data_IF_375660441753
#
_entry.id   IF_375660441753
#
_cell.length_a   1.000
_cell.length_b   1.000
_cell.length_c   1.000
_cell.angle_alpha   90.00
_cell.angle_beta   90.00
_cell.angle_gamma   90.00
#
_symmetry.space_group_name_H-M   'P 1'
#
loop_
_entity.id
_entity.type
_entity.pdbx_description
1 polymer ?
#
# COMPACT_ATOMS: atom_id res chain seq x y z
N UNK A 1 -10.31 13.20 -11.41
CA UNK A 1 -8.81 12.11 -11.56
C UNK A 1 -9.32 10.23 -11.40
N UNK A 2 -9.37 9.87 -12.08
CA UNK A 2 -9.68 8.42 -11.74
C UNK A 2 -8.05 7.79 -11.05
N UNK A 3 -8.31 6.81 -9.96
CA UNK A 3 -7.01 6.08 -10.18
C UNK A 3 -7.15 4.27 -9.34
N UNK A 4 -6.73 3.92 -9.52
CA UNK A 4 -6.79 2.16 -8.74
C UNK A 4 -6.27 2.10 -7.99
N UNK A 5 -7.31 1.21 -6.75
CA UNK A 5 -6.74 0.67 -5.47
C UNK A 5 -6.74 -1.11 -5.38
N UNK A 6 -6.06 -1.15 -4.75
CA UNK A 6 -6.27 -2.95 -4.34
C UNK A 6 -6.89 -3.31 -3.01
N UNK A 7 -8.34 -3.14 -2.92
CA UNK A 7 -8.88 -3.19 -1.25
C UNK A 7 -9.30 -4.17 -0.84
N UNK A 8 -9.00 -4.83 0.17
CA UNK A 8 -9.39 -5.85 0.92
C UNK A 8 -10.11 -5.71 2.05
N UNK A 9 -11.47 -6.33 2.41
CA UNK A 9 -12.25 -5.81 3.37
C UNK A 9 -12.83 -7.40 4.18
N UNK A 10 -12.70 -7.58 5.71
CA UNK A 10 -13.49 -8.18 6.63
C UNK A 10 -14.59 -7.91 7.00
N UNK A 11 -15.66 -7.95 6.99
CA UNK A 11 -17.53 -7.63 7.18
C UNK A 11 -17.86 -8.69 7.98
N UNK A 12 -18.56 -8.04 9.00
CA UNK A 12 -18.98 -8.78 10.59
C UNK A 12 -17.97 -9.69 11.39
N UNK A 13 -16.93 -9.43 11.36
CA UNK A 13 -16.11 -10.17 12.69
C UNK A 13 -15.63 -8.27 13.50
N UNK A 14 -16.20 -8.38 14.33
CA UNK A 14 -15.78 -7.60 15.91
C UNK A 14 -14.10 -7.93 16.38
N UNK A 15 -13.51 -8.95 16.70
CA UNK A 15 -12.88 -9.46 17.09
C UNK A 15 -11.15 -8.62 16.56
N UNK A 16 -9.86 -8.46 17.19
CA UNK A 16 -8.87 -7.71 16.42
C UNK A 16 -8.25 -8.82 15.72
N UNK A 17 -8.52 -10.20 15.30
CA UNK A 17 -8.10 -10.88 14.90
C UNK A 17 -8.23 -10.52 13.11
N UNK A 18 -9.43 -9.99 12.78
CA UNK A 18 -9.55 -9.28 11.18
C UNK A 18 -8.72 -8.60 11.05
N UNK A 19 -8.05 -7.58 12.14
CA UNK A 19 -6.83 -6.28 11.74
C UNK A 19 -5.68 -6.93 11.59
N UNK A 20 -5.20 -8.39 12.15
CA UNK A 20 -4.05 -9.38 11.80
C UNK A 20 -4.08 -9.79 10.75
N UNK A 21 -5.42 -10.36 9.90
CA UNK A 21 -5.55 -10.86 9.20
C UNK A 21 -5.29 -10.17 7.82
N UNK A 22 -5.45 -9.15 7.46
CA UNK A 22 -5.54 -7.87 6.91
C UNK A 22 -3.91 -7.04 6.94
N UNK A 23 -3.55 -7.37 7.90
CA UNK A 23 -2.14 -6.89 8.16
C UNK A 23 -0.91 -8.14 7.20
N UNK A 24 -1.78 -9.40 7.66
CA UNK A 24 -0.90 -10.29 6.75
C UNK A 24 -1.33 -10.37 5.81
N UNK A 25 -2.02 -10.06 4.94
CA UNK A 25 -2.79 -10.53 3.64
C UNK A 25 -1.75 -9.23 2.56
N UNK A 26 -2.15 -8.09 3.49
CA UNK A 26 -1.68 -7.06 2.80
C UNK A 26 0.23 -7.05 2.68
N UNK A 27 1.05 -7.25 3.30
CA UNK A 27 2.31 -6.98 3.50
C UNK A 27 2.91 -8.50 2.90
N UNK A 28 1.80 -9.27 3.07
CA UNK A 28 2.26 -10.73 2.03
C UNK A 28 2.52 -10.40 0.52
N UNK A 29 1.19 -9.77 0.08
CA UNK A 29 1.09 -9.32 -1.20
C UNK A 29 2.31 -8.41 -1.22
N UNK A 30 2.83 -7.59 -0.99
CA UNK A 30 3.79 -6.33 -0.92
C UNK A 30 5.19 -7.17 -0.78
N UNK A 31 5.73 -8.28 0.35
CA UNK A 31 6.42 -9.17 0.06
C UNK A 31 7.03 -9.69 -1.34
N UNK A 32 5.68 -10.74 -1.86
CA UNK A 32 5.59 -11.11 -3.22
C UNK A 32 5.78 -10.52 -4.33
N UNK A 33 5.76 -9.31 -4.23
CA UNK A 33 6.14 -8.54 -5.70
C UNK A 33 7.62 -7.86 -5.26
N UNK A 34 8.34 -8.19 -4.19
CA UNK A 34 9.65 -8.25 -3.71
C UNK A 34 9.69 -6.38 -3.05
N UNK A 35 9.22 -5.93 -2.50
CA UNK A 35 9.28 -4.78 -1.67
C UNK A 35 10.06 -4.85 -0.34
N UNK A 36 10.85 -4.40 0.35
CA UNK A 36 11.49 -4.61 1.11
C UNK A 36 11.63 -3.40 1.71
N UNK A 37 11.77 -3.36 3.45
CA UNK A 37 12.03 -2.06 4.03
C UNK A 37 10.98 -1.41 4.52
N UNK A 38 9.85 -1.85 4.63
CA UNK A 38 8.70 -1.18 4.99
C UNK A 38 7.74 -1.26 6.52
N UNK A 39 7.76 -0.22 7.15
CA UNK A 39 6.58 -0.47 8.33
C UNK A 39 5.14 -0.12 8.13
N UNK A 40 4.49 -1.23 8.87
CA UNK A 40 3.35 -1.15 8.56
C UNK A 40 3.04 -0.39 10.43
N UNK A 41 2.42 1.19 10.23
CA UNK A 41 2.51 1.89 11.18
C UNK A 41 0.88 1.68 11.65
N UNK A 42 0.33 2.04 13.25
CA UNK A 42 -0.87 1.09 13.42
C UNK A 42 -1.00 2.02 14.69
N UNK A 43 -2.19 2.33 14.53
CA UNK A 43 -3.08 3.27 15.90
C UNK A 43 -4.41 2.58 16.16
N UNK A 44 -4.86 3.45 17.67
CA UNK A 44 -6.54 3.49 17.36
C UNK A 44 -7.17 4.74 17.71
N UNK A 45 -8.15 5.01 17.09
CA UNK A 45 -8.52 6.51 17.03
C UNK A 45 -9.24 6.48 18.80
N UNK A 46 -9.68 5.11 19.01
CA UNK A 46 -10.43 5.47 20.46
C UNK A 46 -9.24 6.13 21.32
N UNK A 47 -8.45 5.51 21.51
CA UNK A 47 -6.89 5.70 22.54
C UNK A 47 -6.73 6.95 22.36
N UNK A 48 -6.73 7.69 20.85
CA UNK A 48 -6.40 8.87 21.27
C UNK A 48 -6.93 9.87 21.44
N UNK A 49 -8.23 9.64 20.94
CA UNK A 49 -9.97 10.45 21.63
C UNK A 49 -10.10 10.30 23.16
N UNK A 50 -9.80 9.18 23.73
CA UNK A 50 -10.06 9.21 25.18
C UNK A 50 -8.79 9.95 25.59
N UNK A 51 -7.45 10.14 25.14
CA UNK A 51 -6.45 11.05 25.57
C UNK A 51 -6.85 12.22 25.29
N UNK A 52 -7.38 12.99 24.51
CA UNK A 52 -7.80 14.01 24.39
C UNK A 52 -8.72 14.61 24.97
N UNK A 53 -10.00 13.78 25.62
CA UNK A 53 -10.38 13.65 26.39
C UNK A 53 -9.83 13.97 27.75
N UNK A 54 -9.14 13.51 28.06
CA UNK A 54 -8.38 13.33 29.64
C UNK A 54 -7.66 14.71 29.63
N UNK A 55 -7.06 14.99 28.49
CA UNK A 55 -6.58 16.63 28.23
C UNK A 55 -7.78 17.88 28.72
N UNK A 56 -9.22 17.43 28.59
CA UNK A 56 -9.98 18.37 28.42
C UNK A 56 -10.83 19.20 27.34
N UNK A 57 -10.38 18.35 26.31
CA UNK A 57 -10.63 18.55 24.67
C UNK A 57 -12.52 18.19 24.90
N UNK A 58 -13.58 18.68 24.54
CA UNK A 58 -14.87 18.48 24.71
C UNK A 58 -15.40 17.51 23.68
N UNK A 59 -16.35 16.85 23.91
CA UNK A 59 -16.08 15.41 22.82
C UNK A 59 -16.59 15.93 21.10
N UNK A 60 -17.25 17.08 20.82
CA UNK A 60 -17.28 17.75 19.77
C UNK A 60 -16.12 17.93 18.86
N UNK A 61 -15.40 18.55 19.71
CA UNK A 61 -14.23 18.68 18.89
C UNK A 61 -12.94 17.74 18.86
N UNK A 62 -12.91 17.04 19.21
CA UNK A 62 -12.34 15.70 18.90
C UNK A 62 -11.83 15.71 17.22
N UNK A 63 -12.68 15.61 16.62
CA UNK A 63 -12.21 14.96 15.33
C UNK A 63 -11.54 15.81 15.00
N UNK A 64 -11.64 17.78 15.12
CA UNK A 64 -10.91 18.94 14.51
C UNK A 64 -9.12 18.47 15.39
N UNK A 65 -9.46 18.49 16.66
CA UNK A 65 -8.10 18.35 17.42
C UNK A 65 -7.70 17.27 16.88
N UNK A 66 -8.01 16.31 16.02
CA UNK A 66 -7.33 14.57 15.64
C UNK A 66 -6.37 15.99 14.14
N UNK A 67 -7.88 16.17 13.43
CA UNK A 67 -7.22 16.86 12.10
C UNK A 67 -5.90 17.56 12.55
N UNK A 68 -5.90 18.59 13.60
CA UNK A 68 -4.36 18.90 13.72
C UNK A 68 -3.59 18.41 14.11
N UNK A 69 -3.63 17.73 14.78
CA UNK A 69 -2.53 16.39 15.21
C UNK A 69 -1.80 15.54 14.51
N UNK A 70 -3.02 15.31 13.22
CA UNK A 70 -2.39 14.92 12.26
C UNK A 70 -1.23 15.49 11.22
N UNK A 71 -1.24 17.01 11.55
CA UNK A 71 -0.07 17.41 11.03
C UNK A 71 1.40 17.12 12.15
N UNK A 72 1.34 16.52 12.70
CA UNK A 72 2.64 16.92 14.04
C UNK A 72 3.79 16.44 13.24
N UNK A 73 3.88 15.53 12.55
CA UNK A 73 4.98 15.69 11.65
C UNK A 73 5.27 16.75 10.56
N UNK A 74 4.94 17.22 10.58
CA UNK A 74 4.99 18.17 9.41
C UNK A 74 5.25 19.81 9.83
N UNK A 75 4.47 20.24 11.07
CA UNK A 75 4.20 21.38 11.87
C UNK A 75 4.96 21.30 13.11
N UNK A 76 5.57 19.86 13.83
CA UNK A 76 5.95 20.24 14.63
C UNK A 76 4.74 20.61 16.25
N UNK A 77 5.33 20.20 16.95
CA UNK A 77 4.57 20.46 18.55
C UNK A 77 3.98 22.10 18.21
N UNK A 78 4.96 22.68 18.02
CA UNK A 78 4.24 24.22 18.33
C UNK A 78 3.91 24.92 17.28
N UNK A 79 3.60 23.84 15.98
CA UNK A 79 2.37 24.53 14.51
C UNK A 79 1.59 23.89 15.12
N UNK A 80 1.21 22.51 15.94
CA UNK A 80 -0.26 22.23 16.03
C UNK A 80 -0.85 22.86 17.51
N UNK A 81 -0.13 23.44 18.55
CA UNK A 81 -0.46 24.46 19.46
C UNK A 81 -0.32 25.36 19.07
N UNK A 82 -0.11 26.04 18.33
CA UNK A 82 -0.57 27.21 17.49
C UNK A 82 -2.04 27.27 16.72
N UNK A 83 -2.10 25.98 15.78
CA UNK A 83 -3.31 26.21 15.23
C UNK A 83 -4.24 25.50 16.02
N UNK A 84 -4.47 25.10 17.26
CA UNK A 84 -5.35 24.96 18.23
C UNK A 84 -5.64 26.02 18.93
N UNK A 85 -4.74 27.08 18.92
CA UNK A 85 -5.11 28.12 19.85
C UNK A 85 -5.68 29.27 18.73
N UNK A 86 -5.18 29.12 17.22
CA UNK A 86 -6.04 30.08 16.72
C UNK A 86 -7.59 29.60 16.03
N UNK A 87 -8.05 27.97 16.75
CA UNK A 87 -9.08 27.50 16.47
C UNK A 87 -9.86 27.26 17.86
N UNK A 88 -9.84 28.62 18.75
CA UNK A 88 -10.29 28.96 19.88
C UNK A 88 -10.75 27.59 20.84
N UNK A 89 -10.04 26.82 20.88
CA UNK A 89 -10.17 25.90 21.77
C UNK A 89 -9.14 25.93 23.07
N UNK A 90 -9.83 25.59 24.17
CA UNK A 90 -9.63 25.66 25.67
C UNK A 90 -8.07 25.69 25.95
N UNK A 91 -7.23 26.61 26.10
CA UNK A 91 -5.80 27.22 26.43
C UNK A 91 -5.48 25.91 27.55
N UNK A 92 -6.24 25.74 28.62
CA UNK A 92 -5.97 24.58 29.08
C UNK A 92 -5.61 23.20 28.91
N UNK A 93 -6.67 22.81 27.99
CA UNK A 93 -6.33 21.34 26.89
C UNK A 93 -5.42 21.77 26.32
N UNK A 94 -5.07 22.62 25.43
CA UNK A 94 -4.02 22.44 24.58
C UNK A 94 -2.57 22.84 25.20
N UNK A 95 -2.65 23.46 26.55
CA UNK A 95 -1.29 23.29 27.17
C UNK A 95 -1.00 21.91 27.79
N UNK A 96 -1.86 21.21 27.86
CA UNK A 96 -1.98 19.82 28.69
C UNK A 96 -1.45 18.32 27.13
N UNK A 97 -1.58 19.15 26.02
CA UNK A 97 -1.26 18.13 24.73
C UNK A 97 -0.17 18.61 24.36
N UNK A 98 0.89 19.97 24.41
CA UNK A 98 1.51 21.07 24.12
C UNK A 98 2.47 20.16 25.00
N UNK A 99 2.38 19.53 26.69
CA UNK A 99 3.33 19.44 27.44
C UNK A 99 3.58 17.64 27.30
N UNK A 100 2.49 17.15 26.52
CA UNK A 100 2.67 15.69 26.64
C UNK A 100 3.76 15.49 25.06
N UNK A 101 3.31 16.50 24.11
CA UNK A 101 3.75 16.56 22.92
C UNK A 101 5.35 16.70 23.06
N UNK A 102 5.47 17.57 24.24
CA UNK A 102 6.97 18.03 24.76
C UNK A 102 7.87 17.01 25.69
N UNK A 103 7.04 16.17 26.25
CA UNK A 103 7.63 15.30 27.18
C UNK A 103 8.67 13.88 26.16
N UNK A 104 7.76 13.83 24.63
CA UNK A 104 8.29 13.28 23.90
C UNK A 104 8.28 11.54 24.16
N UNK A 105 7.41 11.40 24.77
CA UNK A 105 7.46 10.02 24.71
C UNK A 105 6.13 9.49 24.82
N UNK A 106 6.00 9.06 23.28
CA UNK A 106 5.05 8.16 22.59
C UNK A 106 4.55 6.57 22.62
N UNK A 107 5.30 6.23 23.75
CA UNK A 107 5.10 5.14 24.02
C UNK A 107 3.52 4.43 23.92
N UNK A 108 3.01 3.48 24.22
CA UNK A 108 1.96 3.18 23.86
C UNK A 108 1.63 3.06 25.55
N UNK A 109 3.00 2.52 26.07
CA UNK A 109 2.84 2.36 27.61
C UNK A 109 2.56 3.93 28.45
N UNK A 110 3.54 4.86 27.94
CA UNK A 110 2.70 6.16 28.12
C UNK A 110 1.73 6.79 28.07
N UNK A 111 1.29 6.54 26.61
CA UNK A 111 0.29 6.54 26.42
C UNK A 111 -1.34 6.06 27.06
N UNK A 112 -1.02 4.85 27.26
CA UNK A 112 -2.20 3.73 28.64
C UNK A 112 -2.13 4.38 29.84
N UNK A 113 -0.87 4.49 30.36
CA UNK A 113 -0.84 4.99 31.58
C UNK A 113 -1.82 7.03 31.41
N UNK A 114 -1.48 7.55 30.54
CA UNK A 114 -2.43 8.73 30.28
C UNK A 114 -4.20 8.42 30.05
N UNK A 115 -4.40 7.73 29.14
CA UNK A 115 -5.92 7.30 28.96
C UNK A 115 -5.97 6.41 30.35
N UNK A 116 -5.86 5.47 31.34
CA UNK A 116 -5.80 5.20 32.61
C UNK A 116 -7.03 3.78 32.24
N UNK A 117 -6.87 3.49 31.26
CA UNK A 117 -7.74 2.10 30.94
C UNK A 117 -7.06 1.33 29.84
N UNK A 118 -6.57 0.67 30.56
CA UNK A 118 -6.16 -0.88 30.09
C UNK A 118 -6.80 -1.75 29.38
N UNK A 119 -7.77 -1.62 28.99
CA UNK A 119 -8.84 -2.27 28.63
C UNK A 119 -8.75 -1.97 27.27
N UNK A 120 -8.81 -0.49 26.71
CA UNK A 120 -8.97 0.10 25.35
C UNK A 120 -7.80 -0.02 24.67
N UNK A 121 -6.50 -0.48 25.45
CA UNK A 121 -5.54 -0.90 24.59
C UNK A 121 -5.02 -1.96 24.74
N UNK A 122 -5.64 -3.68 24.98
CA UNK A 122 -5.62 -4.54 25.07
C UNK A 122 -5.39 -4.87 23.78
N UNK A 123 -6.51 -4.74 22.76
CA UNK A 123 -6.92 -4.93 21.39
C UNK A 123 -5.72 -4.18 20.49
N UNK A 124 -4.94 -3.68 20.75
CA UNK A 124 -3.85 -2.78 20.16
C UNK A 124 -2.13 -3.35 20.08
N UNK A 125 -2.55 -3.32 21.81
CA UNK A 125 -1.23 -4.48 21.84
C UNK A 125 -1.25 -5.85 21.31
N UNK A 126 -2.29 -6.38 21.35
CA UNK A 126 -2.28 -8.08 21.31
C UNK A 126 -2.22 -7.63 19.57
N UNK A 127 -2.52 -6.58 18.74
CA UNK A 127 -2.48 -6.59 16.96
C UNK A 127 -1.11 -6.22 16.93
N UNK A 128 -0.75 -5.61 17.68
CA UNK A 128 0.97 -5.30 17.15
C UNK A 128 2.26 -6.60 17.80
N UNK A 129 1.78 -7.13 18.83
CA UNK A 129 2.38 -8.01 19.05
C UNK A 129 1.98 -9.38 18.29
N UNK A 130 0.80 -9.36 17.92
CA UNK A 130 1.20 -10.94 17.03
C UNK A 130 1.76 -9.84 15.54
N UNK A 131 1.15 -9.04 14.76
CA UNK A 131 1.71 -8.74 13.63
C UNK A 131 3.24 -8.26 13.42
N UNK A 132 4.08 -8.76 15.10
CA UNK A 132 5.75 -8.60 15.04
C UNK A 132 5.80 -9.98 14.80
N UNK A 133 5.22 -10.81 15.47
CA UNK A 133 5.86 -12.29 15.00
C UNK A 133 5.43 -12.51 13.75
N UNK A 134 4.15 -12.25 13.41
CA UNK A 134 4.12 -12.82 11.39
C UNK A 134 5.30 -12.02 10.64
N UNK A 135 5.75 -10.66 11.33
CA UNK A 135 6.60 -10.15 10.65
C UNK A 135 8.00 -10.88 10.57
N UNK A 136 8.16 -11.55 11.63
CA UNK A 136 9.18 -12.20 11.90
C UNK A 136 11.05 -11.07 11.47
N UNK A 137 10.82 -10.23 11.55
CA UNK A 137 12.38 -9.18 10.96
C UNK A 137 12.00 -8.77 9.51
N UNK A 138 10.74 -9.27 8.63
CA UNK A 138 11.56 -9.32 7.02
C UNK A 138 10.90 -7.83 6.86
N UNK A 139 9.63 -7.00 7.88
CA UNK A 139 9.64 -5.99 8.08
C UNK A 139 9.00 -5.25 8.87
N UNK A 140 8.96 -3.61 9.02
CA UNK A 140 8.42 -2.82 10.91
C UNK A 140 7.28 -3.45 11.09
N UNK A 141 7.04 -3.61 12.21
CA UNK A 141 5.58 -3.03 13.25
C UNK A 141 5.84 -1.69 14.29
N UNK A 142 4.85 -0.48 13.40
CA UNK A 142 5.26 0.57 14.80
C UNK A 142 3.84 0.66 15.42
N UNK A 143 3.78 1.11 16.35
CA UNK A 143 2.74 1.96 16.69
C UNK A 143 2.80 3.52 16.85
N UNK A 144 2.13 4.15 16.08
CA UNK A 144 1.93 5.60 15.53
C UNK A 144 0.92 6.65 16.21
N UNK A 145 1.04 7.03 17.27
CA UNK A 145 0.26 7.54 17.53
C UNK A 145 -0.27 8.89 17.05
N UNK A 146 0.87 9.41 16.09
CA UNK A 146 0.02 10.69 15.12
C UNK A 146 -0.78 10.22 13.88
N UNK A 147 -0.42 8.92 14.10
CA UNK A 147 -1.70 8.39 12.93
C UNK A 147 -3.31 7.92 13.30
N UNK A 148 -3.97 9.37 12.08
CA UNK A 148 -4.98 9.51 12.57
C UNK A 148 -6.38 9.43 11.42
N UNK A 149 -5.34 9.68 10.12
CA UNK A 149 -5.83 9.22 8.55
C UNK A 149 -7.38 9.91 8.43
N UNK A 150 -7.30 10.85 7.85
CA UNK A 150 -7.61 12.28 7.92
C UNK A 150 -9.55 11.80 7.38
N UNK A 151 -10.12 10.47 6.96
CA UNK A 151 -11.26 10.28 7.16
C UNK A 151 -12.41 9.68 7.85
N UNK A 152 -13.27 10.88 8.80
CA UNK A 152 -13.74 10.80 9.65
C UNK A 152 -14.45 9.21 9.92
N UNK A 153 -14.38 8.28 8.57
CA UNK A 153 -15.71 7.62 8.95
C UNK A 153 -14.66 5.84 9.81
N UNK A 154 -13.54 6.06 10.15
CA UNK A 154 -13.35 5.34 10.99
C UNK A 154 -13.41 5.33 12.31
N UNK A 155 -13.51 4.24 13.02
CA UNK A 155 -14.59 3.64 14.15
C UNK A 155 -13.22 2.75 15.80
N UNK A 156 -11.87 2.71 14.71
CA UNK A 156 -11.41 1.80 16.02
C UNK A 156 -9.86 1.67 15.22
N UNK A 157 -9.40 0.91 15.24
CA UNK A 157 -7.79 0.55 14.61
C UNK A 157 -7.69 1.19 13.11
N UNK A 158 -6.64 2.20 13.22
CA UNK A 158 -6.40 2.72 11.50
C UNK A 158 -4.65 2.07 11.05
N UNK A 159 -3.96 1.63 10.19
CA UNK A 159 -3.00 1.21 9.51
C UNK A 159 -2.99 2.14 8.02
N UNK A 160 -1.20 2.40 8.63
CA UNK A 160 -0.59 2.63 7.17
C UNK A 160 0.58 1.85 6.76
N UNK A 161 0.90 2.09 5.48
CA UNK A 161 1.91 1.49 5.56
C UNK A 161 2.87 2.45 4.54
N UNK A 162 3.77 2.49 5.47
CA UNK A 162 5.05 3.49 5.03
C UNK A 162 6.58 2.85 4.04
N UNK A 163 7.33 3.46 2.94
CA UNK A 163 8.61 2.71 2.86
C UNK A 163 9.69 3.89 2.29
N UNK A 164 10.75 3.45 2.43
CA UNK A 164 11.56 4.83 1.74
C UNK A 164 11.88 4.85 0.77
N UNK A 165 10.97 4.54 -0.58
CA UNK A 165 11.11 4.86 -1.97
C UNK A 165 10.03 5.36 -2.38
N UNK A 166 9.04 5.90 -1.30
CA UNK A 166 8.59 7.14 -0.97
C UNK A 166 8.03 7.92 -0.16
N UNK A 167 7.77 9.36 -0.38
CA UNK A 167 7.56 9.66 1.07
C UNK A 167 5.92 10.23 1.28
N UNK A 168 5.41 8.86 1.05
CA UNK A 168 3.67 8.80 1.83
C UNK A 168 3.55 7.35 1.75
N UNK A 169 2.49 7.06 2.45
CA UNK A 169 1.46 6.31 2.72
C UNK A 169 1.59 5.32 0.93
N UNK A 170 2.01 4.28 1.20
CA UNK A 170 2.03 3.10 -0.09
C UNK A 170 0.61 2.00 0.04
N UNK A 171 0.02 1.78 1.30
CA UNK A 171 -1.36 1.69 1.64
C UNK A 171 -1.85 1.54 3.06
N UNK A 172 -2.81 1.89 3.34
CA UNK A 172 -3.59 2.16 4.57
C UNK A 172 -5.06 1.59 4.48
N UNK A 173 -5.79 1.77 5.88
CA UNK A 173 -7.05 1.04 5.90
C UNK A 173 -7.39 1.40 7.57
N UNK A 174 -8.24 0.80 7.69
CA UNK A 174 -8.78 0.65 9.18
C UNK A 174 -10.16 0.02 9.59
N UNK A 175 -10.46 0.45 10.79
CA UNK A 175 -11.91 -0.27 11.33
C UNK A 175 -12.84 0.88 10.87
N UNK A 176 -14.00 0.21 10.54
CA UNK A 176 -15.15 1.18 10.02
C UNK A 176 -16.51 0.78 9.88
N UNK A 177 -17.04 0.48 11.71
CA UNK A 177 -18.14 -0.77 12.16
C UNK A 177 -19.14 0.20 11.80
N UNK A 178 -19.29 1.53 11.78
CA UNK A 178 -20.62 2.06 11.13
C UNK A 178 -20.97 2.70 9.80
N UNK A 179 -20.21 1.58 8.87
CA UNK A 179 -20.50 2.83 7.70
C UNK A 179 -21.33 1.76 7.15
N UNK A 180 -21.32 0.21 6.88
CA UNK A 180 -21.77 -0.47 6.37
C UNK A 180 -23.32 -0.56 7.01
N UNK A 181 -23.47 -0.28 7.98
CA UNK A 181 -24.99 -0.42 8.55
C UNK A 181 -25.30 0.92 8.23
N UNK A 182 -25.13 2.06 7.92
CA UNK A 182 -26.13 2.91 7.03
C UNK A 182 -26.79 2.63 6.13
N UNK A 183 -26.30 1.82 5.38
CA UNK A 183 -26.81 0.73 4.04
C UNK A 183 -27.76 -0.01 4.38
N UNK A 184 -27.70 -0.98 5.39
CA UNK A 184 -28.31 -2.18 5.26
C UNK A 184 -29.29 -2.18 6.93
N UNK A 185 -29.68 -1.01 7.11
CA UNK A 185 -29.92 -0.96 8.64
C UNK A 185 -29.94 -2.07 10.23
N UNK A 186 -28.56 -2.33 10.03
CA UNK A 186 -28.17 -3.33 11.21
C UNK A 186 -26.69 -3.02 11.16
N UNK A 187 -26.21 -2.94 12.73
CA UNK A 187 -25.01 -3.20 12.65
C UNK A 187 -23.86 -4.27 12.09
N UNK A 188 -22.71 -3.84 11.44
CA UNK A 188 -22.12 -5.35 10.89
C UNK A 188 -20.14 -4.55 10.91
N UNK A 189 -19.54 -5.12 11.99
CA UNK A 189 -18.42 -4.91 12.22
C UNK A 189 -17.44 -4.95 10.79
N UNK A 190 -16.95 -3.53 10.41
CA UNK A 190 -16.19 -4.40 9.25
C UNK A 190 -14.59 -2.95 9.46
N UNK A 191 -13.56 -4.03 8.68
CA UNK A 191 -12.38 -3.38 8.95
C UNK A 191 -11.39 -3.17 7.29
N UNK A 192 -11.06 -2.81 6.76
CA UNK A 192 -10.29 -2.81 5.58
C UNK A 192 -9.23 -2.69 5.21
N UNK A 193 -8.56 -3.01 4.02
CA UNK A 193 -6.72 -2.33 3.80
C UNK A 193 -7.32 -2.26 2.15
N UNK A 194 -6.25 -1.15 2.23
CA UNK A 194 -6.24 -0.48 0.74
C UNK A 194 -4.48 -0.42 -0.06
N UNK A 195 -4.17 -1.10 -1.08
CA UNK A 195 -2.70 -0.97 -1.68
C UNK A 195 -3.05 0.22 -2.58
N UNK A 196 -2.58 1.16 -2.44
CA UNK A 196 -2.46 2.48 -3.65
C UNK A 196 -1.36 2.00 -4.80
N UNK A 197 -2.28 1.20 -5.58
CA UNK A 197 -1.86 0.31 -6.80
C UNK A 197 -0.75 1.38 -7.97
N UNK A 198 -0.94 2.45 -8.30
CA UNK A 198 -0.22 3.32 -8.88
C UNK A 198 0.84 4.11 -7.94
N UNK A 199 0.95 3.58 -6.84
CA UNK A 199 2.37 4.29 -6.35
C UNK A 199 3.07 3.12 -6.13
N UNK A 200 2.48 2.00 -5.91
CA UNK A 200 3.26 0.92 -5.82
C UNK A 200 3.62 0.59 -7.15
N UNK A 201 3.04 0.73 -8.47
CA UNK A 201 3.78 0.21 -9.72
C UNK A 201 4.66 1.63 -9.87
N UNK A 202 4.14 2.73 -9.64
CA UNK A 202 5.88 3.80 -9.85
C UNK A 202 6.90 3.47 -8.95
N UNK A 203 6.78 2.75 -8.13
CA UNK A 203 8.46 2.02 -7.41
C UNK A 203 8.77 1.26 -8.22
N UNK A 204 7.69 0.18 -8.61
CA UNK A 204 8.15 -1.05 -9.34
C UNK A 204 8.87 -0.76 -10.74
N UNK A 205 8.34 -0.17 -11.68
CA UNK A 205 8.71 0.45 -12.71
C UNK A 205 9.77 1.09 -12.30
N UNK A 206 10.27 1.61 -11.31
CA UNK A 206 11.48 2.96 -11.26
C UNK A 206 12.30 1.75 -10.84
N UNK A 207 12.45 0.66 -10.15
CA UNK A 207 13.17 -0.26 -9.91
C UNK A 207 13.58 -1.73 -11.49
N UNK A 208 12.77 -1.52 -12.24
CA UNK A 208 12.95 -1.97 -13.51
C UNK A 208 12.55 -3.76 -13.39
N UNK A 209 11.56 -3.69 -12.17
CA UNK A 209 11.09 -4.74 -11.54
C UNK A 209 10.67 -5.78 -13.07
N UNK A 210 10.76 -7.14 -12.82
CA UNK A 210 10.11 -8.28 -13.51
C UNK A 210 9.45 -9.19 -12.98
N UNK A 211 8.11 -8.77 -14.06
CA UNK A 211 7.04 -9.98 -13.44
C UNK A 211 7.67 -11.25 -13.52
N UNK A 212 7.77 -12.05 -12.30
CA UNK A 212 7.87 -13.55 -12.32
C UNK A 212 7.13 -14.29 -13.42
N UNK A 213 8.12 -15.26 -14.17
CA UNK A 213 7.19 -16.03 -15.03
C UNK A 213 6.71 -15.19 -16.06
N UNK A 214 7.04 -13.85 -16.31
CA UNK A 214 7.10 -13.24 -17.88
C UNK A 214 7.70 -13.82 -18.64
N UNK A 215 7.30 -13.96 -19.91
CA UNK A 215 7.89 -14.58 -20.67
C UNK A 215 8.28 -13.21 -22.13
N UNK A 216 9.61 -13.62 -22.28
CA UNK A 216 9.87 -12.71 -23.17
C UNK A 216 9.34 -12.31 -24.48
N UNK A 217 8.90 -10.91 -25.42
CA UNK A 217 8.06 -11.25 -26.38
C UNK A 217 9.24 -11.80 -27.61
N UNK A 218 8.38 -12.59 -28.56
CA UNK A 218 9.42 -13.10 -29.63
C UNK A 218 8.43 -12.69 -30.82
N UNK A 219 9.22 -12.12 -31.91
CA UNK A 219 8.05 -11.81 -33.05
C UNK A 219 8.32 -12.54 -34.22
N UNK A 220 7.47 -13.93 -34.11
CA UNK A 220 8.21 -15.26 -35.71
C UNK A 220 7.56 -14.44 -36.98
N UNK A 221 8.97 -14.18 -37.67
CA UNK A 221 8.14 -13.69 -39.19
C UNK A 221 8.51 -14.52 -39.99
N UNK A 222 7.04 -14.20 -41.06
CA UNK A 222 7.14 -15.62 -42.49
C UNK A 222 7.10 -14.60 -43.66
N UNK A 223 7.51 -15.10 -44.39
CA UNK A 223 7.46 -14.80 -46.19
C UNK A 223 5.35 -14.87 -46.42
N UNK A 224 5.52 -14.09 -47.36
CA UNK A 224 4.09 -14.33 -48.31
C UNK A 224 3.31 -14.95 -48.49
N UNK A 225 4.07 -15.67 -48.72
CA UNK A 225 3.90 -17.35 -49.80
C UNK A 225 4.39 -18.34 -49.15
N UNK A 226 4.36 -18.44 -47.40
CA UNK A 226 4.59 -19.43 -46.67
C UNK A 226 3.32 -20.20 -46.48
N UNK A 227 3.37 -21.68 -46.15
CA UNK A 227 2.61 -22.06 -45.19
C UNK A 227 1.91 -21.58 -43.86
N UNK A 228 1.17 -20.54 -44.09
CA UNK A 228 0.74 -20.19 -42.97
C UNK A 228 0.47 -21.71 -41.62
N UNK A 229 0.15 -22.94 -41.87
CA UNK A 229 -1.02 -23.79 -40.95
C UNK A 229 1.01 -23.81 -40.63
N UNK A 230 1.89 -24.49 -40.91
CA UNK A 230 3.72 -24.52 -40.61
C UNK A 230 3.64 -23.34 -39.79
N UNK A 231 3.52 -22.25 -40.27
CA UNK A 231 3.66 -20.80 -39.48
C UNK A 231 3.22 -21.10 -37.79
N UNK A 232 1.78 -21.12 -37.82
CA UNK A 232 1.32 -21.54 -36.87
C UNK A 232 1.46 -22.77 -35.49
N UNK A 233 2.05 -23.52 -36.35
CA UNK A 233 2.54 -24.61 -34.98
C UNK A 233 3.89 -24.72 -34.85
N UNK A 234 4.83 -23.76 -35.67
CA UNK A 234 6.14 -23.50 -35.48
C UNK A 234 5.62 -22.38 -34.08
N UNK A 235 4.87 -21.53 -34.19
CA UNK A 235 4.48 -20.39 -33.70
C UNK A 235 3.71 -21.41 -32.07
N UNK A 236 3.04 -22.01 -32.02
CA UNK A 236 2.53 -22.84 -30.47
C UNK A 236 3.95 -23.91 -30.08
N UNK A 237 4.76 -23.88 -30.85
CA UNK A 237 5.81 -24.73 -30.47
C UNK A 237 6.58 -23.74 -29.49
N UNK A 238 7.08 -22.45 -29.73
CA UNK A 238 7.44 -21.54 -29.85
C UNK A 238 7.25 -20.72 -28.22
N UNK A 239 5.37 -20.96 -28.71
CA UNK A 239 4.85 -20.32 -26.72
C UNK A 239 5.08 -21.26 -25.81
N UNK A 240 5.62 -22.40 -25.89
CA UNK A 240 6.18 -22.71 -24.37
C UNK A 240 6.93 -21.78 -23.77
N UNK A 241 7.92 -21.18 -24.45
CA UNK A 241 9.35 -20.50 -24.05
C UNK A 241 8.50 -18.92 -23.94
N UNK A 242 8.29 -18.69 -24.93
CA UNK A 242 8.15 -16.94 -25.12
C UNK A 242 6.62 -16.52 -25.65
N UNK A 243 6.32 -14.96 -25.57
CA UNK A 243 5.51 -14.66 -25.77
C UNK A 243 5.55 -14.12 -27.57
N UNK A 244 4.80 -15.05 -28.36
CA UNK A 244 4.70 -14.96 -29.38
C UNK A 244 3.95 -14.10 -30.24
N UNK A 245 4.38 -13.36 -31.12
CA UNK A 245 3.10 -12.92 -32.17
C UNK A 245 4.01 -13.12 -33.63
N UNK A 246 2.88 -13.43 -34.36
CA UNK A 246 3.28 -14.00 -35.83
C UNK A 246 3.04 -12.64 -36.77
N UNK A 247 4.21 -12.28 -37.54
CA UNK A 247 3.89 -11.21 -38.75
C UNK A 247 4.58 -11.51 -39.61
N UNK A 248 3.86 -10.72 -41.16
CA UNK A 248 4.90 -10.48 -41.91
C UNK A 248 6.02 -10.24 -41.88
N UNK A 249 7.07 -10.82 -42.78
CA UNK A 249 8.41 -10.47 -42.52
C UNK A 249 8.62 -8.77 -43.99
N UNK A 250 9.34 -8.03 -43.26
CA UNK A 250 9.12 -6.59 -44.25
C UNK A 250 10.19 -6.85 -45.16
N UNK A 251 10.21 -6.09 -46.43
CA UNK A 251 11.47 -5.89 -46.98
C UNK A 251 12.48 -5.50 -46.54
N UNK A 252 12.47 -5.10 -45.85
CA UNK A 252 13.48 -3.70 -45.16
C UNK A 252 13.84 -4.79 -43.58
N UNK A 253 14.15 -5.51 -43.22
CA UNK A 253 14.14 -6.10 -42.11
C UNK A 253 14.73 -5.83 -40.44
N UNK A 254 16.19 -4.86 -41.19
CA UNK A 254 16.86 -3.77 -40.09
C UNK A 254 15.95 -2.70 -39.48
N UNK A 255 15.09 -2.49 -40.60
CA UNK A 255 14.18 -1.58 -39.86
C UNK A 255 12.51 -1.82 -39.65
N UNK A 256 12.55 -3.08 -39.59
CA UNK A 256 11.92 -4.16 -38.80
C UNK A 256 12.08 -4.11 -37.46
N UNK A 257 13.59 -4.62 -37.68
CA UNK A 257 14.05 -4.93 -36.19
C UNK A 257 13.91 -3.80 -35.32
N UNK A 258 14.22 -2.83 -35.95
CA UNK A 258 14.41 -2.03 -34.76
C UNK A 258 12.76 -1.44 -34.38
N UNK A 259 11.83 -1.08 -35.56
CA UNK A 259 10.58 -0.93 -34.83
C UNK A 259 10.17 -2.18 -33.81
N UNK A 260 10.28 -3.24 -33.89
CA UNK A 260 10.07 -4.28 -32.92
C UNK A 260 10.68 -3.99 -31.26
N UNK A 261 11.70 -4.22 -31.25
CA UNK A 261 12.77 -3.27 -30.62
C UNK A 261 12.19 -2.40 -29.77
N UNK A 262 11.84 -1.44 -30.50
CA UNK A 262 11.18 0.16 -29.72
C UNK A 262 9.96 -0.22 -29.35
N UNK A 263 9.08 -1.72 -29.86
CA UNK A 263 7.85 -2.36 -29.00
C UNK A 263 8.13 -3.37 -28.48
N UNK A 264 9.52 -3.46 -27.71
CA UNK A 264 9.49 -4.19 -26.22
C UNK A 264 9.92 -5.78 -26.96
N UNK A 265 10.14 -6.18 -28.04
CA UNK A 265 10.63 -7.32 -28.79
C UNK A 265 11.79 -7.62 -27.96
N UNK A 266 11.69 -8.86 -27.57
CA UNK A 266 13.26 -8.74 -26.96
C UNK A 266 14.04 -10.19 -28.16
N UNK A 267 12.80 -10.77 -28.86
CA UNK A 267 13.86 -11.77 -29.68
C UNK A 267 12.53 -11.55 -31.14
N UNK A 268 13.48 -12.30 -32.82
CA UNK A 268 12.82 -12.66 -33.80
C UNK A 268 13.05 -13.86 -34.24
N UNK A 269 12.24 -14.57 -34.72
CA UNK A 269 12.65 -15.54 -35.01
C UNK A 269 12.00 -16.31 -36.39
N UNK A 270 12.33 -17.20 -37.58
CA UNK A 270 11.77 -17.16 -38.67
C UNK A 270 10.73 -18.25 -38.80
N UNK A 271 9.96 -18.94 -39.82
CA UNK A 271 8.88 -19.38 -39.87
C UNK A 271 10.05 -20.27 -41.02
N UNK A 272 10.55 -19.93 -41.37
CA UNK A 272 11.21 -20.54 -42.92
C UNK A 272 12.76 -21.17 -41.90
N UNK A 273 13.65 -21.09 -41.05
CA UNK A 273 14.83 -21.81 -40.09
C UNK A 273 14.49 -21.49 -38.90
N UNK A 274 15.10 -22.17 -38.23
CA UNK A 274 15.24 -22.55 -36.34
C UNK A 274 16.01 -21.34 -35.73
N UNK A 275 16.67 -20.33 -36.39
CA UNK A 275 17.31 -18.88 -36.20
C UNK A 275 16.46 -17.92 -34.67
N UNK A 276 16.59 -17.87 -34.04
CA UNK A 276 16.31 -16.90 -32.86
C UNK A 276 17.54 -15.81 -33.03
N UNK A 277 17.05 -14.81 -33.07
CA UNK A 277 17.86 -13.78 -33.17
C UNK A 277 17.26 -12.83 -32.21
N UNK A 278 18.04 -12.29 -31.04
CA UNK A 278 17.83 -11.55 -29.90
C UNK A 278 17.79 -9.73 -30.72
N UNK A 279 16.98 -9.30 -29.77
CA UNK A 279 17.41 -7.89 -30.36
C UNK A 279 18.03 -6.95 -28.96
N UNK A 280 18.38 -5.66 -29.64
CA UNK A 280 19.11 -5.17 -28.94
C UNK A 280 20.26 -5.42 -27.83
N UNK A 281 20.80 -6.38 -28.41
CA UNK A 281 22.50 -6.73 -28.65
C UNK A 281 23.11 -6.12 -29.18
N UNK A 282 23.76 -4.60 -29.40
CA UNK A 282 24.68 -4.22 -30.12
C UNK A 282 25.92 -5.54 -30.41
N UNK A 283 26.06 -5.47 -31.10
CA UNK A 283 27.00 -6.65 -31.65
C UNK A 283 28.29 -6.10 -31.51
N UNK A 284 29.58 -7.00 -30.39
CA UNK A 284 30.83 -6.45 -30.11
C UNK A 284 31.46 -6.29 -31.86
#
# INVERSE_FOLDING_TARGET
TEFVQCDIDILGDSSPNAEVELIDVTTRALLRIGFKDFTVNINDRRILRAMLEKMGFAADQLDSVCISFDKLDKIGADGVKKELLEKEFDAAAVEALDEFLCAGDFSLDAVTARVGDETLTADLRYVIATAEKIANGRYGIAYAPSLVRGQGYYTGMVFEVTCPQFSGAVAGGGRYDNMVGKFIGQQVPAVGFSIGFERVCGILLEQDYQIPGAKQKLALLYLKDADFAAVLAKADALRAAYDVTVLPQAKKLGKQFGTLEAAGYNAVAFADNDDIKVLGQKAE
#
